data_IF_567099093586
#
_entry.id   IF_567099093586
#
_cell.length_a   1.000
_cell.length_b   1.000
_cell.length_c   1.000
_cell.angle_alpha   90.00
_cell.angle_beta   90.00
_cell.angle_gamma   90.00
#
_symmetry.space_group_name_H-M   'P 1'
#
loop_
_entity.id
_entity.type
_entity.pdbx_description
1 polymer ?
#
# COMPACT_ATOMS: atom_id res chain seq x y z
N UNK A 1 11.49 -0.69 2.25
CA UNK A 1 12.89 -1.62 1.45
C UNK A 1 13.55 -0.87 0.46
N UNK A 2 14.92 -1.35 -0.08
CA UNK A 2 15.25 -0.97 -0.92
C UNK A 2 15.10 -1.38 -2.62
N UNK A 3 14.76 -0.65 -4.03
CA UNK A 3 15.28 -0.75 -4.89
C UNK A 3 16.29 -0.22 -5.89
N UNK A 4 16.64 -1.44 -7.03
CA UNK A 4 17.42 -0.81 -7.96
C UNK A 4 17.06 0.21 -9.11
N UNK A 5 16.10 1.24 -8.82
CA UNK A 5 15.74 2.02 -9.74
C UNK A 5 15.89 3.58 -9.69
N UNK A 6 15.63 4.61 -9.90
CA UNK A 6 16.00 6.02 -10.00
C UNK A 6 14.55 6.21 -8.96
N UNK A 7 14.58 7.32 -7.99
CA UNK A 7 13.36 7.79 -7.41
C UNK A 7 12.28 8.43 -8.23
N UNK A 8 12.30 8.60 -9.88
CA UNK A 8 12.16 9.41 -10.60
C UNK A 8 11.27 7.95 -10.74
N UNK A 9 11.30 7.31 -11.40
CA UNK A 9 10.93 6.29 -12.17
C UNK A 9 9.94 5.47 -10.88
N UNK A 10 10.54 5.07 -9.48
CA UNK A 10 9.63 4.59 -8.43
C UNK A 10 8.69 5.84 -8.07
N UNK A 11 8.33 7.17 -8.89
CA UNK A 11 7.61 8.22 -8.48
C UNK A 11 6.09 7.51 -9.08
N UNK A 12 7.02 7.27 -10.78
CA UNK A 12 5.85 7.05 -11.68
C UNK A 12 5.40 5.90 -11.33
N UNK A 13 5.97 4.64 -10.75
CA UNK A 13 5.26 3.92 -11.20
C UNK A 13 4.17 3.58 -9.80
N UNK A 14 4.64 3.96 -8.58
CA UNK A 14 4.13 4.40 -7.51
C UNK A 14 2.40 5.24 -7.50
N UNK A 15 2.72 6.40 -8.45
CA UNK A 15 1.55 7.15 -8.83
C UNK A 15 1.34 6.92 -10.38
N UNK A 16 1.35 6.22 -10.86
CA UNK A 16 0.03 5.68 -11.63
C UNK A 16 -0.75 5.25 -11.47
N UNK A 17 -1.81 5.75 -12.10
CA UNK A 17 -3.49 5.02 -11.43
C UNK A 17 -3.65 3.52 -12.13
N UNK A 18 -4.01 2.27 -11.23
CA UNK A 18 -4.11 1.53 -11.02
C UNK A 18 -3.11 0.52 -11.09
N UNK A 19 -1.93 1.03 -10.36
CA UNK A 19 -0.70 0.52 -10.52
C UNK A 19 -0.70 -0.92 -9.21
N UNK A 20 -1.61 -1.05 -8.81
CA UNK A 20 -1.67 -2.08 -8.10
C UNK A 20 -2.32 -3.00 -8.51
N UNK A 21 -2.55 -2.95 -9.73
CA UNK A 21 -3.01 -4.01 -10.71
C UNK A 21 -2.01 -4.61 -10.67
N UNK A 22 -0.61 -4.15 -11.14
CA UNK A 22 0.60 -5.29 -11.53
C UNK A 22 1.51 -5.25 -10.15
N UNK A 23 1.41 -4.50 -9.52
CA UNK A 23 2.19 -4.86 -8.90
C UNK A 23 1.96 -5.63 -6.79
N UNK A 24 0.74 -5.44 -6.92
CA UNK A 24 0.26 -6.05 -5.63
C UNK A 24 -0.15 -7.59 -5.55
N UNK A 25 0.25 -8.18 -4.98
CA UNK A 25 0.09 -9.71 -4.61
C UNK A 25 -1.17 -9.85 -3.94
N UNK A 26 -1.99 -9.51 -3.60
CA UNK A 26 -3.08 -9.95 -2.77
C UNK A 26 -4.56 -8.91 -3.83
N UNK A 27 -3.96 -8.32 -4.60
CA UNK A 27 -4.95 -7.37 -5.98
C UNK A 27 -5.81 -8.07 -6.43
N UNK A 28 -7.09 -8.35 -6.35
CA UNK A 28 -8.18 -8.66 -7.59
C UNK A 28 -7.77 -7.67 -8.93
N UNK A 29 -8.15 -6.16 -8.33
CA UNK A 29 -8.50 -4.95 -9.15
C UNK A 29 -8.30 -4.04 -8.34
N UNK A 30 -8.10 -3.00 -9.01
CA UNK A 30 -7.56 -1.42 -8.49
C UNK A 30 -8.18 -0.79 -9.79
N UNK A 31 -9.41 0.26 -9.39
CA UNK A 31 -10.06 0.62 -10.16
C UNK A 31 -10.39 2.33 -9.72
N UNK A 32 -9.98 3.00 -10.80
CA UNK A 32 -9.68 4.64 -10.33
C UNK A 32 -11.85 4.84 -10.44
N UNK A 33 -11.70 5.36 -9.58
CA UNK A 33 -12.78 6.67 -9.05
C UNK A 33 -12.82 8.25 -9.45
N UNK A 34 -11.75 8.68 -9.34
CA UNK A 34 -11.43 10.09 -9.74
C UNK A 34 -9.46 10.39 -9.98
N UNK A 35 -9.05 10.37 -10.68
CA UNK A 35 -7.75 10.63 -10.97
C UNK A 35 -7.51 12.54 -11.43
N UNK A 36 -8.68 13.34 -11.18
CA UNK A 36 -8.20 14.75 -11.51
C UNK A 36 -7.86 15.82 -10.16
N UNK A 37 -7.30 16.72 -10.54
CA UNK A 37 -7.44 18.01 -10.14
C UNK A 37 -6.98 17.71 -8.29
N UNK A 38 -6.10 17.17 -8.10
CA UNK A 38 -5.59 16.86 -6.50
C UNK A 38 -6.96 16.01 -5.49
N UNK A 39 -7.79 15.59 -5.93
CA UNK A 39 -8.47 14.52 -5.42
C UNK A 39 -8.42 13.49 -6.28
N UNK A 40 -7.11 12.54 -5.71
CA UNK A 40 -7.14 11.09 -6.31
C UNK A 40 -7.69 10.21 -5.14
N UNK A 41 -8.58 9.45 -5.85
CA UNK A 41 -9.48 8.46 -5.14
C UNK A 41 -9.46 6.95 -6.32
N UNK A 42 -9.65 5.60 -5.65
CA UNK A 42 -9.52 4.55 -6.28
C UNK A 42 -9.91 3.69 -5.47
N UNK A 43 -10.49 2.27 -5.57
CA UNK A 43 -10.80 1.28 -5.32
C UNK A 43 -10.21 0.23 -5.33
N UNK A 44 -9.59 -0.37 -4.03
CA UNK A 44 -8.80 -1.41 -4.00
C UNK A 44 -9.60 -2.78 -3.66
N UNK A 45 -10.20 -3.61 -4.59
CA UNK A 45 -10.77 -4.90 -4.39
C UNK A 45 -9.52 -5.95 -4.58
N UNK A 46 -9.32 -6.79 -2.84
CA UNK A 46 -8.37 -7.96 -2.58
C UNK A 46 -9.06 -9.17 -3.41
N UNK A 47 -8.40 -10.23 -3.39
CA UNK A 47 -8.65 -11.94 -3.71
C UNK A 47 -9.84 -12.08 -3.03
N UNK A 48 -9.81 -12.22 -1.98
CA UNK A 48 -10.92 -12.39 -1.03
C UNK A 48 -12.27 -11.61 -1.40
N UNK A 49 -12.17 -10.67 -2.16
CA UNK A 49 -13.45 -9.63 -2.45
C UNK A 49 -13.83 -8.22 -1.64
N UNK A 50 -12.97 -8.26 -0.59
CA UNK A 50 -12.84 -7.34 0.65
C UNK A 50 -12.63 -5.85 -0.16
N UNK A 51 -13.20 -5.12 -0.64
CA UNK A 51 -13.61 -3.36 -1.13
C UNK A 51 -12.62 -2.52 -0.15
N UNK A 52 -11.75 -1.77 -0.55
CA UNK A 52 -11.28 -0.44 0.07
C UNK A 52 -11.35 0.44 -0.52
N UNK A 53 -12.05 1.51 -0.13
CA UNK A 53 -11.42 2.96 -0.61
C UNK A 53 -10.06 3.39 -0.13
N UNK A 54 -9.39 4.15 -1.04
CA UNK A 54 -8.06 4.85 -1.43
C UNK A 54 -8.58 6.34 -1.63
N UNK A 55 -8.37 6.90 -0.51
CA UNK A 55 -8.55 8.27 -0.84
C UNK A 55 -6.86 9.30 -0.48
N UNK A 56 -6.52 9.66 -1.72
CA UNK A 56 -5.19 10.80 -1.32
C UNK A 56 -5.02 12.16 -1.05
N UNK A 57 -4.80 12.38 0.59
CA UNK A 57 -4.49 13.58 1.02
C UNK A 57 -3.64 14.50 0.95
N UNK A 58 -2.39 13.65 0.63
CA UNK A 58 -1.52 14.84 0.46
C UNK A 58 -0.15 13.95 -0.87
N UNK A 59 0.43 14.45 -1.74
CA UNK A 59 0.39 14.15 -3.11
C UNK A 59 1.88 15.04 -3.85
N UNK A 60 3.11 14.48 -2.99
CA UNK A 60 4.21 15.41 -3.07
C UNK A 60 5.39 14.44 -3.89
N UNK A 61 5.14 15.18 -5.47
CA UNK A 61 6.00 14.35 -6.26
C UNK A 61 7.73 14.01 -5.96
N UNK A 62 8.12 12.82 -5.98
CA UNK A 62 9.60 12.33 -5.78
C UNK A 62 9.81 12.39 -4.29
N UNK A 63 8.75 12.38 -3.25
CA UNK A 63 8.59 12.02 -1.70
C UNK A 63 7.33 11.24 -1.16
N UNK A 64 6.34 11.03 -1.94
CA UNK A 64 5.75 9.88 -2.04
C UNK A 64 4.08 10.76 -1.57
N UNK A 65 3.17 10.08 -0.17
CA UNK A 65 1.98 10.52 -1.24
C UNK A 65 1.36 9.83 0.53
N UNK A 66 -0.06 10.47 1.41
CA UNK A 66 -0.28 10.21 2.07
C UNK A 66 -1.85 9.92 1.75
N UNK A 67 -2.56 8.88 2.28
CA UNK A 67 -3.99 8.58 2.17
C UNK A 67 -5.12 7.63 3.44
N UNK A 68 -6.05 7.80 3.07
CA UNK A 68 -6.74 7.34 4.22
C UNK A 68 -7.37 6.10 3.25
N UNK A 69 -7.49 5.15 3.88
CA UNK A 69 -7.51 3.61 3.25
C UNK A 69 -8.65 2.77 4.66
N UNK A 70 -9.75 1.95 3.64
CA UNK A 70 -10.80 1.17 4.75
C UNK A 70 -12.25 1.07 3.73
N UNK A 71 -13.18 0.58 4.26
CA UNK A 71 -14.44 0.48 3.17
C UNK A 71 -15.17 1.83 3.71
N UNK A 72 -16.15 1.83 2.21
CA UNK A 72 -16.56 3.17 2.07
C UNK A 72 -17.62 2.94 3.05
N UNK A 73 -17.80 4.75 3.59
CA UNK A 73 -18.45 4.77 4.86
C UNK A 73 -17.92 4.39 6.06
N UNK A 74 -17.15 3.47 6.18
CA UNK A 74 -16.39 3.32 7.52
C UNK A 74 -15.14 3.86 8.23
N UNK A 75 -14.86 2.92 8.68
CA UNK A 75 -13.61 3.26 9.96
C UNK A 75 -12.33 3.30 8.71
N UNK A 76 -11.32 4.52 8.75
CA UNK A 76 -10.01 4.32 7.92
C UNK A 76 -9.05 4.40 8.30
N UNK A 77 -8.08 3.39 7.97
CA UNK A 77 -6.33 3.65 8.38
C UNK A 77 -5.46 4.96 7.59
N UNK A 78 -4.96 5.47 8.74
CA UNK A 78 -4.06 6.37 7.76
C UNK A 78 -2.72 5.85 7.20
N UNK A 79 -2.30 6.26 5.87
CA UNK A 79 -1.01 5.24 5.53
C UNK A 79 -0.24 6.28 4.81
N UNK A 80 0.87 6.19 5.27
CA UNK A 80 2.43 7.14 4.72
C UNK A 80 3.19 6.16 3.70
N UNK A 81 3.40 7.07 2.01
CA UNK A 81 4.29 6.03 1.61
C UNK A 81 5.17 7.03 1.48
N UNK A 82 6.55 6.60 1.59
CA UNK A 82 7.81 7.57 1.58
C UNK A 82 8.87 7.09 0.56
N UNK A 83 9.09 8.34 -0.31
CA UNK A 83 10.24 7.65 -1.19
C UNK A 83 11.77 8.11 -0.14
N UNK A 84 12.58 7.58 -0.51
CA UNK A 84 14.32 8.48 -0.09
C UNK A 84 14.96 8.03 -1.56
N UNK A 85 15.78 8.83 -1.96
CA UNK A 85 16.48 8.91 -2.81
C UNK A 85 17.97 8.31 -1.90
N UNK A 86 18.35 6.71 -2.31
CA UNK A 86 19.75 6.49 -1.95
C UNK A 86 21.30 6.38 -2.86
N UNK A 87 20.62 6.50 -4.45
CA UNK A 87 21.72 7.23 -5.03
C UNK A 87 21.07 7.41 -6.54
N UNK A 88 21.56 7.89 -7.69
CA UNK A 88 20.98 8.06 -8.93
C UNK A 88 20.19 6.86 -9.69
N UNK A 89 20.22 6.07 -8.98
CA UNK A 89 19.45 4.57 -9.56
C UNK A 89 19.23 3.65 -8.64
N UNK A 90 19.01 3.90 -7.44
CA UNK A 90 18.68 3.42 -6.22
C UNK A 90 17.88 4.51 -5.03
N UNK A 91 16.87 4.00 -5.06
CA UNK A 91 15.53 4.33 -4.17
C UNK A 91 15.10 3.84 -2.77
N UNK A 92 14.58 4.07 -1.84
CA UNK A 92 13.66 3.38 -1.16
C UNK A 92 12.67 3.64 -0.72
N UNK A 93 11.77 2.55 -0.73
CA UNK A 93 10.21 2.91 -0.19
C UNK A 93 9.58 2.47 0.65
N UNK A 94 8.95 3.34 1.89
CA UNK A 94 8.36 2.82 3.58
C UNK A 94 6.98 2.87 3.25
N UNK A 95 6.66 1.96 3.27
CA UNK A 95 5.22 2.57 3.85
C UNK A 95 4.96 2.39 5.98
N UNK A 96 4.18 3.03 6.33
CA UNK A 96 3.69 3.39 7.36
C UNK A 96 2.35 3.22 7.52
N UNK A 97 1.56 2.68 8.39
CA UNK A 97 0.37 2.45 8.41
C UNK A 97 -0.04 2.51 9.55
N UNK A 98 -1.40 3.57 10.18
CA UNK A 98 -1.50 3.92 11.48
C UNK A 98 -2.86 3.44 11.10
N UNK A 99 -3.11 2.33 12.05
CA UNK A 99 -4.76 1.11 12.05
C UNK A 99 -5.79 2.21 12.28
N UNK A 100 -6.84 2.55 11.90
CA UNK A 100 -8.20 3.21 12.32
C UNK A 100 -8.36 2.84 14.34
N UNK A 101 -8.33 1.21 14.43
CA UNK A 101 -8.29 0.73 16.04
C UNK A 101 -7.74 2.03 17.24
N UNK A 102 -6.64 2.85 16.76
CA UNK A 102 -5.60 3.69 17.66
C UNK A 102 -6.40 5.18 17.26
N UNK A 103 -7.31 5.27 16.67
CA UNK A 103 -7.56 6.57 16.23
C UNK A 103 -8.93 6.53 17.01
N UNK A 104 -9.56 5.96 17.86
CA UNK A 104 -10.74 6.03 18.62
C UNK A 104 -10.24 5.58 20.48
N UNK A 105 -9.41 6.82 20.75
CA UNK A 105 -9.37 6.50 22.33
C UNK A 105 -9.18 5.10 22.65
N UNK A 106 -8.61 4.11 22.21
CA UNK A 106 -8.66 2.72 22.86
C UNK A 106 -7.98 2.37 24.03
N UNK A 107 -8.76 1.43 24.72
CA UNK A 107 -8.38 1.20 26.04
C UNK A 107 -6.92 0.61 25.87
N UNK A 108 -6.06 1.03 26.91
CA UNK A 108 -4.81 0.01 26.80
C UNK A 108 -4.99 -1.94 26.81
N UNK A 109 -6.31 -2.20 26.97
CA UNK A 109 -6.91 -3.70 27.19
C UNK A 109 -6.52 -4.04 25.38
N UNK A 110 -6.58 -3.17 24.54
CA UNK A 110 -6.56 -3.70 22.92
C UNK A 110 -4.89 -3.25 22.37
N UNK A 111 -3.97 -2.97 23.58
CA UNK A 111 -2.70 -3.17 23.04
C UNK A 111 -1.44 -4.82 22.39
N UNK A 112 -2.37 -5.58 23.95
CA UNK A 112 -1.52 -7.05 23.93
C UNK A 112 -2.46 -7.63 21.93
N UNK A 113 -3.74 -7.36 22.07
CA UNK A 113 -4.30 -8.52 20.72
C UNK A 113 -3.13 -7.46 19.33
N UNK A 114 -3.43 -6.41 19.38
CA UNK A 114 -2.52 -5.65 18.08
C UNK A 114 -0.92 -6.41 18.34
N UNK A 115 -0.39 -6.11 19.50
CA UNK A 115 0.88 -6.82 19.27
C UNK A 115 1.27 -8.23 18.48
N UNK A 116 0.57 -8.77 19.32
CA UNK A 116 0.65 -10.55 19.10
C UNK A 116 -0.01 -10.96 18.02
N UNK A 117 -0.89 -10.08 17.49
CA UNK A 117 -2.06 -10.82 16.27
C UNK A 117 -1.92 -9.73 15.06
N UNK A 118 -2.15 -8.70 15.38
CA UNK A 118 -2.98 -7.67 14.24
C UNK A 118 -0.51 -7.06 13.76
N UNK A 119 0.07 -7.01 14.32
CA UNK A 119 1.27 -6.22 14.37
C UNK A 119 1.85 -6.93 13.22
N UNK A 120 2.39 -8.80 13.57
CA UNK A 120 2.60 -9.19 12.79
C UNK A 120 2.73 -9.75 11.27
N UNK A 121 0.71 -9.54 11.14
CA UNK A 121 0.35 -10.22 10.25
C UNK A 121 0.77 -8.79 9.26
N UNK A 122 0.24 -7.55 9.79
CA UNK A 122 0.53 -6.68 8.85
C UNK A 122 2.00 -6.33 8.23
N UNK A 123 3.07 -6.50 9.21
CA UNK A 123 4.28 -6.71 8.78
C UNK A 123 4.60 -7.38 7.47
N UNK A 124 4.08 -8.52 7.64
CA UNK A 124 3.93 -9.49 6.64
C UNK A 124 3.24 -9.79 5.22
N UNK A 125 2.21 -8.67 5.57
CA UNK A 125 1.57 -8.04 4.58
C UNK A 125 2.08 -7.01 3.85
N UNK A 126 2.88 -6.39 4.23
CA UNK A 126 3.50 -4.89 3.84
C UNK A 126 4.88 -5.74 3.35
N UNK A 127 5.37 -6.27 3.63
CA UNK A 127 6.55 -7.03 3.32
C UNK A 127 6.21 -7.68 1.71
N UNK A 128 5.25 -8.77 1.62
CA UNK A 128 5.01 -9.09 0.26
C UNK A 128 4.00 -7.50 -0.78
N UNK A 129 3.77 -6.91 -0.07
CA UNK A 129 3.56 -5.71 -1.04
C UNK A 129 4.56 -4.97 -1.58
N UNK A 130 5.28 -4.77 -0.70
CA UNK A 130 6.78 -3.82 -1.07
C UNK A 130 7.68 -5.11 -2.26
N UNK A 131 7.36 -6.52 -1.96
CA UNK A 131 8.48 -7.42 -2.66
C UNK A 131 7.40 -7.30 -4.25
N UNK A 132 6.44 -7.48 -4.07
CA UNK A 132 5.44 -7.01 -4.90
C UNK A 132 6.11 -6.05 -6.19
N UNK A 133 6.20 -5.13 -6.14
CA UNK A 133 7.07 -3.65 -6.52
C UNK A 133 8.29 -4.03 -6.92
N UNK A 134 9.35 -4.75 -5.66
CA UNK A 134 10.65 -5.93 -6.63
C UNK A 134 10.24 -6.37 -7.71
N UNK A 135 9.28 -7.18 -7.15
CA UNK A 135 9.30 -8.19 -8.44
C UNK A 135 8.74 -7.55 -9.99
N UNK A 136 7.78 -6.90 -9.73
CA UNK A 136 7.53 -5.74 -10.82
C UNK A 136 8.47 -5.19 -11.61
N UNK A 137 9.57 -4.69 -11.18
CA UNK A 137 10.71 -3.73 -11.06
C UNK A 137 11.67 -4.96 -11.94
N UNK A 138 11.71 -5.78 -11.31
CA UNK A 138 12.96 -6.88 -11.68
C UNK A 138 12.62 -7.79 -13.31
N UNK A 139 11.60 -7.82 -13.28
CA UNK A 139 10.93 -8.84 -14.41
C UNK A 139 10.19 -8.06 -15.32
N UNK A 140 9.37 -6.59 -15.59
CA UNK A 140 8.56 -6.01 -16.17
C UNK A 140 7.30 -6.86 -16.64
N UNK A 141 6.95 -7.27 -15.65
CA UNK A 141 5.59 -8.97 -15.89
C UNK A 141 4.97 -8.49 -14.46
N UNK A 142 3.91 -8.40 -14.60
CA UNK A 142 2.74 -8.51 -13.48
C UNK A 142 2.67 -9.34 -12.15
N UNK A 143 2.75 -8.95 -10.89
CA UNK A 143 3.21 -9.83 -9.83
C UNK A 143 1.85 -10.89 -9.63
N UNK A 144 2.14 -12.44 -9.65
CA UNK A 144 1.49 -13.42 -9.70
C UNK A 144 0.55 -13.53 -8.32
N UNK A 145 -0.75 -13.59 -8.65
CA UNK A 145 -1.64 -13.81 -7.15
C UNK A 145 -0.90 -14.47 -6.01
N UNK A 146 -1.14 -14.23 -4.92
CA UNK A 146 -0.12 -14.91 -3.96
C UNK A 146 1.00 -15.34 -3.94
N UNK A 147 1.56 -15.03 -4.76
CA UNK A 147 3.26 -14.93 -5.29
C UNK A 147 4.11 -15.27 -3.92
N UNK A 148 4.29 -14.89 -2.91
CA UNK A 148 4.81 -14.34 -1.44
C UNK A 148 4.12 -15.51 -0.49
N UNK A 149 3.07 -16.23 -1.06
CA UNK A 149 2.05 -17.20 -0.17
C UNK A 149 0.50 -16.10 0.19
N UNK A 150 -0.29 -17.05 0.39
CA UNK A 150 -1.32 -16.27 1.10
C UNK A 150 -1.38 -15.39 2.42
N UNK A 151 -2.68 -14.66 2.21
CA UNK A 151 -2.60 -13.68 3.29
C UNK A 151 -4.24 -14.25 3.69
N UNK A 152 -4.45 -14.36 5.33
CA UNK A 152 -5.47 -14.60 6.17
C UNK A 152 -6.61 -13.36 5.59
N UNK A 153 -6.30 -12.23 5.50
CA UNK A 153 -7.30 -11.06 5.58
C UNK A 153 -7.60 -10.56 3.83
N UNK A 154 -6.52 -11.27 3.39
CA UNK A 154 -6.63 -10.50 1.43
C UNK A 154 -6.21 -11.36 0.60
N UNK A 155 -6.74 -12.79 0.68
CA UNK A 155 -6.23 -13.78 -0.38
C UNK A 155 -7.67 -14.53 -0.31
#
# INVERSE_FOLDING_TARGET
MDYEISIEKMWELISTPGHLNYCHPFCKSNEIINWKQSNYRDELIYLNGLKYIRNFINWDPNKGYDLLIGKNGGPQSYVVWELTKNSELKCSLKITVFPYLFTKGGRILSYIPFFVYVKPRLKKYLYSVLSGFNYYIKHEKDVPRNHFGKHPWFS
#
